data_IF_248504992966
#
_entry.id   IF_248504992966
#
_cell.length_a   1.000
_cell.length_b   1.000
_cell.length_c   1.000
_cell.angle_alpha   90.00
_cell.angle_beta   90.00
_cell.angle_gamma   90.00
#
_symmetry.space_group_name_H-M   'P 1'
#
loop_
_entity.id
_entity.type
_entity.pdbx_description
1 polymer ?
#
# COMPACT_ATOMS: atom_id res chain seq x y z
N UNK A 1 37.85 17.46 -27.17
CA UNK A 1 37.00 18.35 -27.02
C UNK A 1 35.84 17.31 -26.26
N UNK A 2 35.63 17.84 -25.21
CA UNK A 2 34.58 16.98 -24.48
C UNK A 2 33.27 17.06 -25.05
N UNK A 3 32.69 15.55 -24.58
CA UNK A 3 31.72 15.43 -24.17
C UNK A 3 31.56 14.10 -23.40
N UNK A 4 31.54 14.85 -21.73
CA UNK A 4 30.66 14.32 -20.92
C UNK A 4 29.10 14.19 -20.75
N UNK A 5 28.56 13.19 -21.00
CA UNK A 5 27.68 12.64 -20.69
C UNK A 5 27.46 11.47 -19.37
N UNK A 6 27.80 12.05 -17.98
CA UNK A 6 27.35 11.27 -17.45
C UNK A 6 26.16 11.33 -17.54
N UNK A 7 25.32 9.79 -16.42
CA UNK A 7 24.28 9.58 -15.68
C UNK A 7 22.69 8.66 -16.95
N UNK A 8 22.06 7.84 -16.42
CA UNK A 8 22.41 7.51 -15.61
C UNK A 8 21.41 5.69 -15.45
N UNK A 9 22.61 4.94 -14.94
CA UNK A 9 21.91 3.74 -14.36
C UNK A 9 21.62 3.52 -13.08
N UNK A 10 19.96 3.52 -13.23
CA UNK A 10 19.56 3.27 -12.06
C UNK A 10 18.25 2.69 -12.64
N UNK A 11 18.12 1.17 -12.91
CA UNK A 11 16.74 0.66 -13.34
C UNK A 11 16.04 0.68 -11.77
N UNK A 12 15.14 0.96 -11.49
CA UNK A 12 14.58 0.98 -9.85
C UNK A 12 14.37 -0.37 -10.20
N UNK A 13 14.88 -0.98 -9.01
CA UNK A 13 14.22 -2.05 -8.63
C UNK A 13 12.77 -1.69 -7.93
N UNK A 14 12.62 -2.47 -9.01
CA UNK A 14 10.70 -2.58 -8.76
C UNK A 14 9.93 -2.03 -7.42
N UNK A 15 10.01 -1.44 -6.87
CA UNK A 15 9.30 -1.59 -5.83
C UNK A 15 7.58 -1.30 -6.08
N UNK A 16 7.24 -1.95 -5.02
CA UNK A 16 5.89 -1.97 -5.05
C UNK A 16 5.21 -0.93 -4.22
N UNK A 17 3.88 -0.19 -4.89
CA UNK A 17 3.34 1.09 -4.62
C UNK A 17 2.31 0.58 -4.08
N UNK A 18 2.45 0.81 -2.61
CA UNK A 18 1.47 0.40 -1.29
C UNK A 18 0.16 1.67 -1.77
N UNK A 19 0.37 2.38 -2.72
CA UNK A 19 -0.99 2.65 -2.39
C UNK A 19 -1.74 2.30 -4.09
N UNK A 20 -1.31 1.24 -4.68
CA UNK A 20 -1.83 0.15 -5.62
C UNK A 20 -2.85 -0.73 -5.02
N UNK A 21 -1.96 -0.98 -4.01
CA UNK A 21 -2.80 -2.34 -3.26
C UNK A 21 -3.92 -2.05 -2.59
N UNK A 22 -4.87 -3.28 -2.51
CA UNK A 22 -5.92 -3.37 -2.22
C UNK A 22 -6.15 -3.66 -0.61
N UNK A 23 -6.68 -3.32 0.38
CA UNK A 23 -6.61 -3.52 1.89
C UNK A 23 -6.43 -5.56 2.37
N UNK A 24 -6.66 -6.03 1.18
CA UNK A 24 -6.51 -7.70 0.84
C UNK A 24 -4.81 -7.62 0.58
N UNK A 25 -4.90 -7.27 -0.93
CA UNK A 25 -3.16 -7.32 -1.18
C UNK A 25 -2.36 -6.70 -0.51
N UNK A 26 -2.42 -5.80 0.62
CA UNK A 26 -1.39 -5.08 1.85
C UNK A 26 -1.16 -6.53 2.73
N UNK A 27 -2.73 -6.82 3.03
CA UNK A 27 -2.12 -7.90 4.06
C UNK A 27 -1.63 -9.27 3.66
N UNK A 28 -1.69 -9.48 2.46
CA UNK A 28 -0.96 -10.57 1.75
C UNK A 28 0.52 -10.44 1.51
N UNK A 29 0.33 -9.10 1.16
CA UNK A 29 2.12 -8.61 1.16
C UNK A 29 2.71 -8.95 2.41
N UNK A 30 2.39 -8.20 3.59
CA UNK A 30 2.88 -8.44 4.94
C UNK A 30 3.17 -9.63 5.32
N UNK A 31 1.68 -10.84 5.29
CA UNK A 31 2.05 -12.19 5.17
C UNK A 31 3.73 -12.67 4.61
N UNK A 32 3.83 -12.54 3.35
CA UNK A 32 4.71 -12.84 2.29
C UNK A 32 6.05 -12.25 2.75
N UNK A 33 5.73 -10.99 3.53
CA UNK A 33 7.11 -10.60 4.20
C UNK A 33 7.70 -11.01 5.77
N UNK A 34 6.68 -12.30 6.21
CA UNK A 34 6.91 -12.30 7.91
C UNK A 34 6.56 -11.58 8.72
N UNK A 35 5.34 -10.78 7.92
CA UNK A 35 4.88 -10.29 9.50
C UNK A 35 3.15 -10.00 9.78
N UNK A 36 2.90 -9.85 10.62
CA UNK A 36 1.50 -9.87 10.70
C UNK A 36 0.43 -9.17 9.90
N UNK A 37 -0.53 -9.41 9.86
CA UNK A 37 -1.69 -8.56 9.06
C UNK A 37 -2.16 -7.59 9.28
N UNK A 38 -2.25 -7.29 10.92
CA UNK A 38 -2.76 -5.84 11.45
C UNK A 38 -2.02 -5.00 10.97
N UNK A 39 -0.79 -5.36 10.89
CA UNK A 39 0.99 -3.94 10.20
C UNK A 39 0.19 -3.69 9.30
N UNK A 40 -0.19 -4.41 8.43
CA UNK A 40 -0.63 -3.92 7.14
C UNK A 40 -2.19 -2.76 7.23
N UNK A 41 -2.91 -3.12 8.05
CA UNK A 41 -4.02 -2.34 8.40
C UNK A 41 -3.75 -1.06 9.55
N UNK A 42 -2.38 -1.07 10.22
CA UNK A 42 -1.99 0.21 10.60
C UNK A 42 -0.85 1.09 9.79
N UNK A 43 -0.84 0.44 8.41
CA UNK A 43 0.02 1.60 7.17
C UNK A 43 -1.17 1.77 6.42
N UNK A 44 -2.26 1.04 6.55
CA UNK A 44 -3.80 1.47 5.73
C UNK A 44 -4.02 2.59 6.22
N UNK A 45 -3.94 2.53 7.67
CA UNK A 45 -4.74 4.01 8.26
C UNK A 45 -3.69 5.04 8.08
N UNK A 46 -2.36 4.72 8.25
CA UNK A 46 -1.43 6.16 7.90
C UNK A 46 -1.42 6.25 6.44
N UNK A 47 -1.76 6.05 5.49
CA UNK A 47 -1.64 6.02 3.75
C UNK A 47 -3.16 6.98 3.66
N UNK A 48 -4.05 6.15 3.96
CA UNK A 48 -5.48 7.27 3.82
C UNK A 48 -5.60 8.31 5.03
N UNK A 49 -5.68 7.91 6.31
CA UNK A 49 -6.33 8.71 7.01
C UNK A 49 -5.46 9.95 7.78
N UNK A 50 -4.09 9.79 7.60
CA UNK A 50 -3.24 10.49 7.68
C UNK A 50 -2.74 11.15 6.72
N UNK A 51 -2.27 10.41 5.44
CA UNK A 51 -2.67 10.69 3.87
C UNK A 51 -0.39 10.76 4.19
N UNK A 52 0.00 10.01 4.99
CA UNK A 52 1.33 10.18 5.05
C UNK A 52 1.99 8.91 4.23
N UNK A 53 2.98 9.34 3.07
CA UNK A 53 3.88 8.64 2.41
C UNK A 53 5.27 8.28 2.87
N UNK A 54 5.89 8.98 3.86
CA UNK A 54 7.08 8.62 4.30
C UNK A 54 7.16 7.58 5.58
N UNK A 55 7.58 6.53 5.68
CA UNK A 55 7.72 5.52 6.75
C UNK A 55 8.27 5.95 7.68
N UNK A 56 8.93 6.91 7.53
CA UNK A 56 9.80 7.33 8.66
C UNK A 56 8.94 8.33 9.56
N UNK A 57 7.53 8.65 9.20
CA UNK A 57 6.69 9.64 10.01
C UNK A 57 6.07 8.48 10.65
N UNK A 58 5.57 6.87 10.60
CA UNK A 58 4.58 6.16 11.16
C UNK A 58 5.62 5.82 12.38
N UNK A 59 5.56 6.19 13.38
CA UNK A 59 5.80 5.86 14.89
C UNK A 59 5.42 4.96 15.26
N UNK A 60 4.37 4.61 14.73
CA UNK A 60 3.66 3.10 15.50
C UNK A 60 4.22 1.67 14.73
N UNK A 61 5.38 2.13 13.41
CA UNK A 61 6.05 0.94 12.82
C UNK A 61 7.46 0.78 13.47
N UNK A 62 7.68 -0.24 13.46
CA UNK A 62 9.41 -0.44 13.98
C UNK A 62 10.51 -0.09 12.84
N UNK A 63 11.49 0.18 13.18
CA UNK A 63 12.90 0.55 12.69
C UNK A 63 12.66 -0.88 11.48
N UNK A 64 12.96 -1.71 12.12
CA UNK A 64 13.12 -2.94 10.83
C UNK A 64 12.08 -3.18 10.06
N UNK A 65 10.98 -3.19 10.19
CA UNK A 65 9.77 -2.87 9.23
C UNK A 65 10.06 -1.89 8.19
N UNK A 66 10.27 -0.64 8.94
CA UNK A 66 10.39 0.53 7.97
C UNK A 66 11.40 0.28 6.78
N UNK A 67 12.60 -0.04 7.32
CA UNK A 67 13.81 -0.43 6.37
C UNK A 67 13.04 -1.58 5.62
N UNK A 68 12.74 -2.90 5.74
CA UNK A 68 12.54 -3.67 4.69
C UNK A 68 11.00 -3.09 3.53
N UNK A 69 10.38 -1.72 4.45
CA UNK A 69 9.17 -1.37 3.12
C UNK A 69 9.93 -0.55 2.82
N UNK A 70 11.40 0.35 2.38
CA UNK A 70 11.49 0.96 2.02
C UNK A 70 12.48 0.19 0.73
N UNK A 71 13.05 -0.67 1.38
CA UNK A 71 13.17 -1.75 -0.25
C UNK A 71 13.08 -1.90 -0.93
N UNK A 72 11.28 -2.33 -0.69
CA UNK A 72 10.38 -3.23 -1.58
C UNK A 72 9.33 -2.74 -2.28
N UNK A 73 9.19 -1.91 -1.52
CA UNK A 73 7.54 -0.75 -1.81
C UNK A 73 7.88 0.72 -2.16
N UNK A 74 7.00 1.55 -2.03
CA UNK A 74 7.09 2.98 -1.85
C UNK A 74 5.53 3.07 -1.97
N UNK A 75 5.51 4.53 -1.25
CA UNK A 75 4.22 4.81 -0.98
C UNK A 75 4.03 5.99 -1.96
N UNK A 76 3.36 6.01 -3.01
CA UNK A 76 3.21 7.52 -4.19
C UNK A 76 1.95 7.46 -4.53
N UNK A 77 1.50 8.81 -4.18
CA UNK A 77 0.25 8.83 -4.67
C UNK A 77 0.03 8.94 -6.51
N UNK A 78 -0.78 8.01 -7.17
CA UNK A 78 -0.50 8.02 -8.36
C UNK A 78 -1.76 9.34 -8.54
N UNK A 79 -1.31 9.85 -9.61
CA UNK A 79 -2.41 11.01 -10.33
C UNK A 79 -3.33 10.36 -11.35
N UNK A 80 -4.28 9.95 -10.32
CA UNK A 80 -5.16 8.99 -11.43
C UNK A 80 -6.05 10.51 -12.27
N UNK A 81 -6.12 9.67 -13.33
CA UNK A 81 -7.00 10.96 -14.72
C UNK A 81 -7.98 10.36 -13.38
N UNK A 82 -9.33 11.18 -14.19
CA UNK A 82 -10.61 11.45 -13.07
C UNK A 82 -11.14 10.48 -13.41
N UNK A 83 -11.25 9.49 -14.46
CA UNK A 83 -11.81 8.58 -15.15
C UNK A 83 -12.23 7.33 -14.71
N UNK A 84 -11.90 6.83 -13.56
CA UNK A 84 -12.10 5.26 -12.98
C UNK A 84 -12.39 5.58 -11.18
N UNK A 85 -13.54 6.38 -11.29
CA UNK A 85 -14.41 6.11 -9.63
C UNK A 85 -15.22 4.44 -9.93
N UNK A 86 -14.35 3.63 -9.06
CA UNK A 86 -15.37 2.86 -9.44
C UNK A 86 -16.07 2.85 -8.02
N UNK A 87 -17.48 2.87 -7.65
CA UNK A 87 -18.48 2.91 -6.96
C UNK A 87 -17.96 1.95 -6.00
N UNK A 88 -17.64 2.40 -4.51
CA UNK A 88 -17.43 1.06 -3.62
C UNK A 88 -18.57 0.89 -2.84
N UNK A 89 -18.70 -0.34 -2.92
CA UNK A 89 -19.69 -1.31 -1.95
C UNK A 89 -20.98 -1.39 -2.09
N UNK A 90 -21.68 -2.87 -2.82
CA UNK A 90 -22.82 -2.89 -2.67
C UNK A 90 -22.73 -4.08 -1.67
N UNK A 91 -22.82 -4.80 -0.56
CA UNK A 91 -22.61 -5.26 0.29
C UNK A 91 -24.18 -5.65 1.18
N UNK A 92 -25.25 -5.22 0.82
CA UNK A 92 -26.13 -5.86 1.12
C UNK A 92 -26.43 -7.30 1.80
N UNK A 93 -26.44 -7.36 2.74
CA UNK A 93 -26.59 -8.27 3.76
C UNK A 93 -27.82 -9.11 3.37
N UNK A 94 -27.04 -10.69 3.26
CA UNK A 94 -28.87 -11.90 3.37
C UNK A 94 -27.96 -12.54 4.82
N UNK A 95 -28.46 -11.95 5.73
CA UNK A 95 -28.52 -12.54 7.07
C UNK A 95 -29.77 -12.27 7.79
N UNK A 96 -30.61 -13.16 7.62
CA UNK A 96 -32.18 -13.60 8.63
C UNK A 96 -32.80 -14.44 7.70
N UNK A 97 -33.21 -15.56 8.53
CA UNK A 97 -33.61 -15.78 9.25
C UNK A 97 -35.11 -16.78 9.24
N UNK A 98 -35.61 -17.70 9.76
CA UNK A 98 -36.27 -18.61 9.01
C UNK A 98 -37.74 -18.39 9.26
N UNK A 99 -38.76 -19.26 8.51
CA UNK A 99 -39.96 -19.22 8.79
C UNK A 99 -40.42 -20.48 8.23
N UNK A 100 -40.65 -21.42 8.75
CA UNK A 100 -42.36 -22.58 8.46
C UNK A 100 -43.15 -22.60 7.59
N UNK A 101 -42.80 -23.69 6.71
CA UNK A 101 -43.96 -24.25 6.83
C UNK A 101 -43.98 -25.99 6.39
#
# INVERSE_FOLDING_TARGET
>A
MSELLSVQSDAPAKKINLMDLTRQQMREFFKELGEKPFRADQLVKWIYHFGEDNFDNMTNINKKLREKLKAVAEIKAQKLPLSSVQPMHDKMGNASGGTTS
#
